data_IF_208112929996
#
_entry.id   IF_208112929996
#
_cell.length_a   1.000
_cell.length_b   1.000
_cell.length_c   1.000
_cell.angle_alpha   90.00
_cell.angle_beta   90.00
_cell.angle_gamma   90.00
#
_symmetry.space_group_name_H-M   'P 1'
#
loop_
_entity.id
_entity.type
_entity.pdbx_description
1 polymer ?
#
# COMPACT_ATOMS: atom_id res chain seq x y z
N UNK A 1 -18.64 7.47 -31.99
CA UNK A 1 -19.09 8.37 -31.06
C UNK A 1 -19.06 7.88 -29.62
N UNK A 2 -18.32 8.64 -28.53
CA UNK A 2 -18.73 8.02 -27.24
C UNK A 2 -19.35 8.31 -26.54
N UNK A 3 -20.39 8.10 -25.81
CA UNK A 3 -21.66 8.11 -25.26
C UNK A 3 -20.91 8.43 -23.55
N UNK A 4 -20.75 9.81 -23.48
CA UNK A 4 -20.48 10.36 -22.41
C UNK A 4 -21.20 9.78 -21.26
N UNK A 5 -20.64 9.31 -20.29
CA UNK A 5 -21.39 8.93 -18.87
C UNK A 5 -21.52 9.59 -18.29
N UNK A 6 -22.55 9.57 -17.13
CA UNK A 6 -22.25 11.13 -16.49
C UNK A 6 -22.37 10.02 -15.12
N UNK A 7 -22.82 10.66 -13.75
CA UNK A 7 -22.73 9.73 -12.50
C UNK A 7 -23.63 10.38 -11.75
N UNK A 8 -24.42 9.83 -11.16
CA UNK A 8 -25.78 10.36 -10.40
C UNK A 8 -25.21 10.74 -8.97
N UNK A 9 -25.52 12.17 -8.81
CA UNK A 9 -24.88 13.10 -8.03
C UNK A 9 -25.16 12.46 -6.46
N UNK A 10 -26.48 11.37 -6.46
CA UNK A 10 -26.50 10.85 -4.37
C UNK A 10 -26.51 9.69 -4.64
N UNK A 11 -26.27 8.80 -6.02
CA UNK A 11 -26.32 7.18 -5.45
C UNK A 11 -24.73 7.29 -5.88
N UNK A 12 -24.05 7.63 -6.59
CA UNK A 12 -23.22 7.11 -7.38
C UNK A 12 -23.15 6.06 -8.79
N UNK A 13 -24.44 6.56 -9.01
CA UNK A 13 -24.51 5.44 -10.32
C UNK A 13 -24.50 5.69 -11.70
N UNK A 14 -23.67 4.86 -12.52
CA UNK A 14 -23.96 5.14 -14.01
C UNK A 14 -24.81 6.04 -14.62
N UNK A 15 -24.79 7.01 -15.04
CA UNK A 15 -26.18 7.59 -16.25
C UNK A 15 -25.68 7.40 -17.57
N UNK A 16 -26.51 6.86 -18.15
CA UNK A 16 -26.20 7.10 -19.95
C UNK A 16 -27.11 7.68 -20.57
N UNK A 17 -26.76 8.32 -21.91
CA UNK A 17 -27.56 9.52 -22.59
C UNK A 17 -28.71 8.92 -22.49
N UNK A 18 -29.60 10.06 -22.11
CA UNK A 18 -31.24 9.88 -22.52
C UNK A 18 -32.29 9.16 -21.10
N UNK A 19 -31.17 9.11 -20.38
CA UNK A 19 -31.54 8.21 -18.97
C UNK A 19 -31.44 9.36 -17.92
N UNK A 20 -31.95 9.56 -16.91
CA UNK A 20 -32.03 10.04 -15.59
C UNK A 20 -32.74 11.18 -15.38
N UNK A 21 -32.60 11.82 -14.30
CA UNK A 21 -33.69 13.60 -13.93
C UNK A 21 -32.13 14.38 -14.19
N UNK A 22 -32.52 15.46 -14.81
CA UNK A 22 -31.48 16.79 -14.58
C UNK A 22 -32.32 17.68 -13.81
N UNK A 23 -32.32 18.15 -12.29
CA UNK A 23 -32.47 19.12 -11.80
C UNK A 23 -31.37 20.51 -11.25
N UNK A 24 -32.20 21.59 -11.88
CA UNK A 24 -31.40 22.49 -11.78
C UNK A 24 -31.81 23.26 -10.42
N UNK A 25 -31.18 23.82 -9.43
CA UNK A 25 -31.20 24.64 -8.39
C UNK A 25 -31.07 25.73 -8.58
N UNK A 26 -31.89 26.84 -7.96
CA UNK A 26 -31.80 28.28 -7.36
C UNK A 26 -30.50 28.84 -7.98
N UNK A 27 -29.73 28.16 -7.29
CA UNK A 27 -27.89 28.70 -7.10
C UNK A 27 -27.14 28.03 -8.58
N UNK A 28 -27.84 27.77 -9.33
CA UNK A 28 -27.07 27.44 -10.69
C UNK A 28 -26.59 25.89 -10.92
N UNK A 29 -26.64 25.04 -9.40
CA UNK A 29 -26.21 24.01 -9.72
C UNK A 29 -26.92 23.27 -10.12
N UNK A 30 -26.94 22.38 -10.93
CA UNK A 30 -26.74 21.53 -11.78
C UNK A 30 -26.60 19.85 -11.02
N UNK A 31 -27.92 19.25 -10.48
CA UNK A 31 -28.20 17.95 -10.06
C UNK A 31 -28.77 17.14 -11.47
N UNK A 32 -27.54 15.48 -11.30
CA UNK A 32 -28.11 14.76 -12.50
C UNK A 32 -28.44 13.21 -11.31
N UNK A 33 -29.81 12.90 -11.46
CA UNK A 33 -30.26 11.76 -10.70
C UNK A 33 -30.85 10.65 -11.49
N UNK A 34 -30.20 9.63 -11.22
CA UNK A 34 -29.96 7.98 -12.12
C UNK A 34 -31.57 7.43 -12.34
N UNK A 35 -32.31 7.94 -11.17
CA UNK A 35 -33.89 7.74 -10.99
C UNK A 35 -34.70 8.56 -9.69
N UNK A 36 -35.73 8.64 -10.00
CA UNK A 36 -37.14 9.37 -8.84
C UNK A 36 -37.16 9.22 -7.98
N UNK A 37 -36.24 7.81 -7.13
CA UNK A 37 -35.85 7.53 -5.75
C UNK A 37 -34.97 8.53 -5.16
N UNK A 38 -33.86 8.43 -5.96
CA UNK A 38 -32.56 9.75 -5.58
C UNK A 38 -33.04 10.96 -5.74
N UNK A 39 -33.94 11.53 -6.52
CA UNK A 39 -34.74 12.63 -6.66
C UNK A 39 -35.21 13.29 -5.10
N UNK A 40 -36.58 12.38 -5.26
CA UNK A 40 -37.26 12.46 -3.77
C UNK A 40 -36.27 12.32 -2.21
N UNK A 41 -35.06 11.58 -2.22
CA UNK A 41 -34.42 11.73 -1.37
C UNK A 41 -33.51 12.61 -0.86
N UNK A 42 -33.22 13.53 -1.98
CA UNK A 42 -32.10 14.82 -1.80
C UNK A 42 -33.44 16.26 -1.60
N UNK A 43 -34.68 15.82 -1.90
CA UNK A 43 -35.27 16.68 -1.55
C UNK A 43 -35.68 16.41 -0.33
N UNK A 44 -35.65 15.44 0.56
CA UNK A 44 -36.43 14.90 1.71
C UNK A 44 -34.98 15.37 2.84
N UNK A 45 -33.80 15.58 2.09
CA UNK A 45 -32.49 16.24 2.30
C UNK A 45 -31.81 14.87 3.33
N UNK A 46 -32.49 13.71 2.92
CA UNK A 46 -31.38 12.50 3.16
C UNK A 46 -29.28 12.41 3.27
N UNK A 47 -28.79 12.21 3.48
CA UNK A 47 -27.66 12.22 3.21
C UNK A 47 -27.43 11.45 2.98
N UNK A 48 -26.83 10.87 1.45
CA UNK A 48 -26.22 9.70 0.86
C UNK A 48 -25.01 8.81 1.85
N UNK A 49 -24.18 10.04 2.92
CA UNK A 49 -23.57 9.26 3.62
C UNK A 49 -23.82 8.08 4.50
N UNK A 50 -25.38 8.09 4.65
CA UNK A 50 -26.44 7.06 5.85
C UNK A 50 -26.93 6.27 5.15
N UNK A 51 -27.10 5.65 4.17
CA UNK A 51 -27.84 5.04 3.06
C UNK A 51 -26.57 4.54 2.51
N UNK A 52 -27.12 3.08 3.30
CA UNK A 52 -26.31 1.24 2.85
C UNK A 52 -25.77 1.14 1.19
N UNK A 53 -26.50 1.43 0.53
CA UNK A 53 -26.54 1.37 -1.00
C UNK A 53 -26.25 2.19 -1.39
N UNK A 54 -25.55 3.51 -1.09
CA UNK A 54 -25.15 4.51 -2.13
C UNK A 54 -23.49 4.34 -2.19
N UNK A 55 -23.40 5.21 -3.41
CA UNK A 55 -21.64 4.80 -3.69
C UNK A 55 -20.66 5.25 -2.36
N UNK A 56 -21.11 6.60 -1.62
CA UNK A 56 -20.71 7.33 -0.36
C UNK A 56 -20.27 6.52 0.57
N UNK A 57 -21.83 5.66 1.23
CA UNK A 57 -21.57 4.81 2.23
C UNK A 57 -20.82 3.95 1.74
N UNK A 58 -20.72 3.07 1.23
CA UNK A 58 -19.82 2.26 0.75
C UNK A 58 -18.28 2.42 0.66
N UNK A 59 -17.61 3.64 0.33
CA UNK A 59 -16.86 4.20 0.23
C UNK A 59 -16.22 4.09 2.10
N UNK A 60 -17.23 5.02 2.54
CA UNK A 60 -16.66 5.18 3.85
C UNK A 60 -16.94 3.82 4.78
N UNK A 61 -17.42 3.15 4.45
CA UNK A 61 -17.12 1.96 5.75
C UNK A 61 -16.73 0.62 4.61
N UNK A 62 -15.24 1.51 4.10
CA UNK A 62 -14.65 0.72 2.72
C UNK A 62 -15.09 -0.65 2.57
N UNK A 63 -16.51 -0.78 2.03
CA UNK A 63 -16.92 -1.81 1.04
C UNK A 63 -16.34 -1.87 -0.36
N UNK A 64 -15.45 -1.30 -0.79
CA UNK A 64 -14.89 -1.32 -1.85
C UNK A 64 -13.44 -1.23 -1.41
N UNK A 65 -13.02 -1.98 -0.69
CA UNK A 65 -11.85 -1.94 -0.36
C UNK A 65 -10.69 -2.41 -1.82
N UNK A 66 -11.22 -3.05 -2.53
CA UNK A 66 -10.61 -4.32 -3.40
C UNK A 66 -10.04 -3.56 -4.53
N UNK A 67 -10.91 -2.70 -4.52
CA UNK A 67 -10.49 -1.70 -6.35
C UNK A 67 -9.81 -0.82 -5.90
N UNK A 68 -9.37 -0.16 -4.62
CA UNK A 68 -8.56 0.70 -4.24
C UNK A 68 -7.51 0.15 -3.86
N UNK A 69 -7.18 -0.59 -3.07
CA UNK A 69 -5.86 -2.03 -3.44
C UNK A 69 -5.16 -1.71 -4.46
N UNK A 70 -5.96 -2.35 -5.85
CA UNK A 70 -5.42 -2.39 -7.38
C UNK A 70 -5.20 -1.11 -7.70
N UNK A 71 -5.81 0.00 -7.18
CA UNK A 71 -5.39 1.55 -7.48
C UNK A 71 -3.98 2.12 -6.77
N UNK A 72 -3.74 1.79 -5.85
CA UNK A 72 -2.67 2.11 -4.74
C UNK A 72 -1.28 1.54 -5.24
N UNK A 73 -1.77 0.10 -5.52
CA UNK A 73 -0.66 -0.87 -6.09
C UNK A 73 -0.31 -0.42 -7.61
N UNK A 74 -0.84 0.20 -8.44
CA UNK A 74 -0.75 0.73 -9.85
C UNK A 74 0.27 2.02 -9.26
N UNK A 75 0.15 2.80 -8.72
CA UNK A 75 1.08 3.98 -8.60
C UNK A 75 2.44 3.95 -8.06
N UNK A 76 2.14 2.61 -7.24
CA UNK A 76 4.02 2.27 -6.94
C UNK A 76 4.87 1.77 -7.75
N UNK A 77 4.03 1.85 -8.99
CA UNK A 77 5.31 1.95 -10.26
C UNK A 77 6.11 1.38 -10.52
N UNK A 78 7.34 0.76 -10.35
CA UNK A 78 8.75 0.57 -9.97
C UNK A 78 9.79 1.69 -10.15
N UNK A 79 10.22 2.88 -9.97
CA UNK A 79 11.42 3.65 -10.55
C UNK A 79 12.26 2.84 -11.61
N UNK A 80 12.61 3.09 -12.54
CA UNK A 80 13.69 2.30 -13.18
C UNK A 80 14.44 2.99 -13.21
N UNK A 81 15.66 1.96 -12.66
CA UNK A 81 16.96 1.47 -12.17
C UNK A 81 17.61 2.00 -13.14
N UNK A 82 18.24 2.80 -12.97
CA UNK A 82 19.34 3.18 -14.24
C UNK A 82 20.29 1.64 -14.66
N UNK A 83 20.09 1.86 -15.72
CA UNK A 83 21.12 0.45 -16.51
C UNK A 83 22.08 -0.45 -15.80
N UNK A 84 21.90 -1.69 -15.98
CA UNK A 84 22.94 -3.02 -15.65
C UNK A 84 24.21 -2.57 -15.43
N UNK A 85 25.08 -1.43 -16.19
CA UNK A 85 26.31 -1.59 -16.18
C UNK A 85 26.57 -0.82 -15.12
N UNK A 86 26.31 0.27 -14.37
CA UNK A 86 26.45 1.35 -13.52
C UNK A 86 25.97 0.70 -11.82
N UNK A 87 25.38 -0.62 -12.04
CA UNK A 87 25.14 -1.17 -10.91
C UNK A 87 26.59 -2.07 -10.53
N UNK A 88 26.40 -2.36 -11.87
CA UNK A 88 27.83 -3.54 -11.16
C UNK A 88 29.03 -2.97 -11.05
N UNK A 89 29.29 -1.97 -11.68
CA UNK A 89 30.29 -0.99 -11.29
C UNK A 89 30.39 -0.40 -9.51
N UNK A 90 28.92 -0.02 -9.29
CA UNK A 90 28.65 -0.06 -8.07
C UNK A 90 28.92 -1.30 -7.00
N UNK A 91 28.29 -2.23 -7.26
CA UNK A 91 28.57 -3.67 -6.71
C UNK A 91 30.02 -4.19 -6.86
N UNK A 92 31.02 -3.73 -7.64
CA UNK A 92 32.58 -4.08 -7.72
C UNK A 92 33.22 -3.45 -6.38
N UNK A 93 32.59 -1.47 -6.74
CA UNK A 93 33.21 -0.65 -5.90
C UNK A 93 33.17 -0.57 -3.92
N UNK A 94 31.61 -1.47 -3.82
CA UNK A 94 31.45 -1.55 -2.74
C UNK A 94 31.91 -2.95 -1.97
N UNK A 95 32.27 -4.12 -2.91
CA UNK A 95 32.92 -5.17 -2.49
C UNK A 95 34.44 -4.86 -2.26
N UNK A 96 34.74 -4.38 -3.05
CA UNK A 96 36.64 -4.17 -3.22
C UNK A 96 36.84 -3.22 -1.83
N UNK A 97 36.07 -2.26 -1.59
CA UNK A 97 36.12 -1.33 -0.59
C UNK A 97 35.88 -2.28 1.34
N UNK A 98 34.52 -3.52 1.05
CA UNK A 98 34.82 -4.22 2.35
C UNK A 98 35.38 -5.38 1.71
N UNK A 99 36.26 -5.58 0.98
CA UNK A 99 37.79 -6.65 0.96
C UNK A 99 38.59 -6.17 1.82
N UNK A 100 38.56 -4.50 1.56
CA UNK A 100 40.52 -3.55 1.75
C UNK A 100 39.54 -3.50 3.33
N UNK A 101 38.61 -3.40 4.22
CA UNK A 101 37.98 -3.24 5.27
C UNK A 101 38.27 -4.23 6.13
N UNK A 102 37.86 -5.40 4.81
CA UNK A 102 38.11 -6.96 5.81
C UNK A 102 39.51 -7.31 6.34
N UNK A 103 40.54 -7.07 5.38
CA UNK A 103 41.75 -7.40 4.81
C UNK A 103 42.87 -6.38 6.13
N UNK A 104 42.45 -5.05 6.50
CA UNK A 104 42.79 -4.13 7.34
C UNK A 104 42.43 -4.65 8.53
N UNK A 105 41.05 -4.60 8.61
CA UNK A 105 40.73 -5.38 10.19
C UNK A 105 41.27 -6.63 10.62
N UNK A 106 41.50 -7.77 9.47
CA UNK A 106 42.50 -9.39 9.63
C UNK A 106 44.23 -8.82 10.09
N UNK A 107 44.52 -7.90 9.41
CA UNK A 107 46.04 -7.80 9.56
C UNK A 107 46.19 -7.23 11.06
N UNK A 108 45.10 -6.15 11.56
CA UNK A 108 45.26 -5.38 13.35
C UNK A 108 45.17 -6.79 13.50
N UNK A 109 44.10 -7.70 13.43
CA UNK A 109 43.87 -8.66 14.67
C UNK A 109 45.02 -9.64 15.01
N UNK A 110 45.72 -9.96 13.53
CA UNK A 110 47.31 -10.95 13.74
C UNK A 110 48.48 -10.27 14.42
N UNK A 111 48.60 -8.95 14.48
CA UNK A 111 49.56 -8.14 15.84
C UNK A 111 49.18 -7.86 16.49
N UNK A 112 47.96 -8.72 17.36
CA UNK A 112 47.48 -8.90 18.67
C UNK A 112 47.65 -9.74 19.20
N UNK A 113 47.75 -11.61 18.48
CA UNK A 113 47.97 -12.54 19.11
C UNK A 113 49.16 -13.25 19.34
N UNK A 114 50.27 -12.35 19.65
CA UNK A 114 51.88 -13.00 19.75
C UNK A 114 51.93 -12.92 20.97
N UNK A 115 51.15 -12.46 22.26
CA UNK A 115 51.22 -12.93 23.92
C UNK A 115 49.95 -13.23 24.49
N UNK A 116 50.38 -14.74 24.37
CA UNK A 116 49.65 -15.32 25.90
C UNK A 116 48.52 -16.41 25.81
N UNK A 117 49.31 -17.44 26.13
CA UNK A 117 47.98 -18.58 26.29
C UNK A 117 48.95 -19.59 27.29
N UNK A 118 48.00 -20.42 28.74
CA UNK A 118 46.96 -21.05 28.55
C UNK A 118 46.44 -21.03 29.78
N UNK A 119 45.34 -21.99 30.23
CA UNK A 119 44.72 -23.17 29.70
C UNK A 119 43.49 -23.23 30.44
N UNK A 120 42.21 -24.29 30.26
CA UNK A 120 41.09 -24.80 30.63
C UNK A 120 40.12 -24.50 30.44
N UNK A 121 39.14 -25.90 30.88
CA UNK A 121 37.51 -26.02 30.78
C UNK A 121 36.62 -25.98 29.91
N UNK A 122 36.33 -27.08 29.34
CA UNK A 122 35.03 -26.91 28.41
C UNK A 122 33.87 -27.01 29.30
N UNK A 123 33.08 -26.36 27.92
CA UNK A 123 31.53 -26.80 28.58
C UNK A 123 30.75 -27.77 28.27
N UNK A 124 30.14 -28.90 28.89
CA UNK A 124 29.37 -30.03 28.36
C UNK A 124 28.39 -29.40 28.10
N UNK A 125 27.46 -30.02 27.37
CA UNK A 125 26.07 -30.07 26.92
C UNK A 125 25.64 -31.44 26.57
N UNK A 126 24.37 -31.97 26.34
CA UNK A 126 22.94 -31.49 26.42
C UNK A 126 22.03 -32.29 27.13
N UNK A 127 20.55 -31.49 27.43
CA UNK A 127 19.40 -32.95 27.26
C UNK A 127 18.11 -32.21 27.89
N UNK A 128 16.97 -31.84 27.47
CA UNK A 128 15.75 -31.92 27.45
C UNK A 128 14.54 -31.47 28.63
N UNK A 129 13.67 -31.22 28.61
CA UNK A 129 12.25 -31.27 29.06
C UNK A 129 11.59 -29.87 29.03
N UNK A 130 10.85 -29.68 28.05
CA UNK A 130 9.38 -30.64 28.13
C UNK A 130 8.28 -30.08 28.68
N UNK A 131 6.99 -29.21 27.98
CA UNK A 131 5.95 -29.64 28.68
C UNK A 131 5.93 -28.42 29.21
N UNK A 132 4.27 -28.06 28.88
CA UNK A 132 3.25 -26.68 29.59
C UNK A 132 2.73 -26.21 28.67
N UNK A 133 1.52 -26.30 28.31
CA UNK A 133 0.22 -25.61 27.49
C UNK A 133 -0.98 -25.37 29.06
N UNK A 134 -1.42 -24.15 29.05
CA UNK A 134 -2.61 -24.32 29.13
C UNK A 134 -2.92 -22.37 29.02
N UNK A 135 -4.43 -21.81 28.46
CA UNK A 135 -4.90 -20.75 28.68
C UNK A 135 -5.05 -20.14 27.64
#
# INVERSE_FOLDING_TARGET
MDFRTELCRFSGAKIYPGKGIRFVRSDSQVFLFANSKCKRYFHNRLKPSKLTWTAMYRKQHKKDIAAEAVKKKRRTAKKHTQGPYEIKERIKKTKDEKKAKKAEVMAKTQKTQSKGVPKGAAPKGPKLGGGGGKR
#
